data_IF_909881549905
#
_entry.id   IF_909881549905
#
_cell.length_a   1.000
_cell.length_b   1.000
_cell.length_c   1.000
_cell.angle_alpha   90.00
_cell.angle_beta   90.00
_cell.angle_gamma   90.00
#
_symmetry.space_group_name_H-M   'P 1'
#
loop_
_entity.id
_entity.type
_entity.pdbx_description
1 polymer ?
#
# COMPACT_ATOMS: atom_id res chain seq x y z
N UNK A 1 0.93 -15.75 -7.14
CA UNK A 1 -0.34 -15.80 -6.28
C UNK A 1 -0.73 -14.83 -5.10
N UNK A 2 0.22 -13.86 -4.99
CA UNK A 2 -0.44 -12.94 -4.39
C UNK A 2 -1.60 -12.42 -4.25
N UNK A 3 -1.85 -11.99 -5.84
CA UNK A 3 -3.80 -11.52 -6.14
C UNK A 3 -4.55 -12.17 -5.12
N UNK A 4 -4.73 -13.60 -5.24
CA UNK A 4 -5.62 -14.41 -4.79
C UNK A 4 -5.32 -14.85 -3.16
N UNK A 5 -4.31 -14.75 -2.55
CA UNK A 5 -4.10 -14.47 -1.07
C UNK A 5 -3.55 -13.40 -0.36
N UNK A 6 -3.25 -13.30 0.46
CA UNK A 6 -3.30 -12.25 1.39
C UNK A 6 -2.51 -11.27 0.74
N UNK A 7 -1.21 -11.34 0.03
CA UNK A 7 -0.77 -10.44 -0.91
C UNK A 7 0.02 -9.52 -0.01
N UNK A 8 0.68 -9.53 1.46
CA UNK A 8 1.12 -9.48 2.32
C UNK A 8 2.77 -8.96 1.62
N UNK A 9 2.98 -10.39 1.17
CA UNK A 9 4.33 -11.17 0.76
C UNK A 9 4.83 -9.97 -0.10
N UNK A 10 4.03 -9.54 -0.97
CA UNK A 10 4.64 -8.40 -2.04
C UNK A 10 4.38 -7.41 -1.72
N UNK A 11 3.61 -6.73 -0.25
CA UNK A 11 3.78 -5.25 -0.31
C UNK A 11 5.15 -5.37 0.51
N UNK A 12 5.37 -6.28 1.66
CA UNK A 12 6.76 -6.56 2.06
C UNK A 12 7.91 -6.32 1.76
N UNK A 13 8.08 -6.93 0.49
CA UNK A 13 9.13 -7.40 -0.30
C UNK A 13 8.78 -5.79 -1.49
N UNK A 14 7.88 -5.03 -1.45
CA UNK A 14 8.38 -3.83 -2.51
C UNK A 14 8.46 -3.31 -0.55
N UNK A 15 8.06 -3.15 0.10
CA UNK A 15 8.89 -2.22 1.26
C UNK A 15 10.63 -2.09 1.33
N UNK A 16 10.74 -3.54 1.98
CA UNK A 16 11.81 -3.91 2.12
C UNK A 16 12.74 -3.76 1.23
N UNK A 17 12.43 -4.34 0.11
CA UNK A 17 13.52 -4.65 -0.68
C UNK A 17 13.11 -4.40 -2.38
N UNK A 18 12.85 -2.91 -2.50
CA UNK A 18 12.07 -2.30 -3.57
C UNK A 18 12.64 -2.44 -4.74
N UNK A 19 14.17 -2.77 -5.11
CA UNK A 19 14.64 -3.85 -6.06
C UNK A 19 13.97 -4.88 -6.58
N UNK A 20 13.42 -5.64 -5.86
CA UNK A 20 13.41 -7.09 -6.14
C UNK A 20 11.96 -7.45 -7.13
N UNK A 21 10.67 -6.30 -6.76
CA UNK A 21 9.75 -6.36 -7.12
C UNK A 21 9.32 -5.11 -8.05
N UNK A 22 9.24 -5.64 -9.63
CA UNK A 22 9.20 -4.52 -10.45
C UNK A 22 7.53 -3.78 -10.59
N UNK A 23 7.77 -2.66 -10.95
CA UNK A 23 6.43 -1.53 -10.91
C UNK A 23 5.39 -2.61 -11.43
N UNK A 24 5.46 -3.29 -12.81
CA UNK A 24 4.06 -4.35 -13.34
C UNK A 24 3.37 -4.81 -12.09
N UNK A 25 4.70 -5.82 -11.46
CA UNK A 25 3.96 -6.48 -10.66
C UNK A 25 2.90 -5.51 -9.09
N UNK A 26 3.86 -4.76 -8.81
CA UNK A 26 2.47 -4.04 -8.06
C UNK A 26 0.87 -3.20 -8.32
N UNK A 27 1.42 -2.82 -9.61
CA UNK A 27 0.36 -2.48 -10.46
C UNK A 27 -0.74 -3.67 -10.56
N UNK A 28 -0.39 -4.76 -11.22
CA UNK A 28 -1.04 -5.98 -11.46
C UNK A 28 -1.79 -6.31 -9.91
N UNK A 29 -0.81 -6.30 -8.71
CA UNK A 29 -1.82 -7.02 -7.50
C UNK A 29 -2.37 -5.83 -7.13
N UNK A 30 -2.12 -4.55 -7.29
CA UNK A 30 -2.91 -3.29 -6.67
C UNK A 30 -4.69 -3.70 -7.59
N UNK A 31 -4.41 -3.05 -8.83
CA UNK A 31 -5.73 -2.97 -9.40
C UNK A 31 -6.51 -4.70 -9.33
N UNK A 32 -5.98 -5.68 -9.69
CA UNK A 32 -6.44 -7.22 -9.25
C UNK A 32 -6.87 -7.19 -7.59
N UNK A 33 -6.58 -6.51 -6.62
CA UNK A 33 -6.74 -6.90 -5.68
C UNK A 33 -8.33 -5.83 -4.89
N UNK A 34 -8.22 -4.82 -5.95
CA UNK A 34 -9.62 -4.31 -5.97
C UNK A 34 -10.39 -5.01 -6.49
N UNK A 35 -10.52 -5.67 -7.53
CA UNK A 35 -11.29 -6.68 -8.08
C UNK A 35 -11.94 -8.11 -7.07
N UNK A 36 -10.74 -8.70 -6.81
CA UNK A 36 -10.76 -9.51 -5.85
C UNK A 36 -11.48 -9.01 -4.46
N UNK A 37 -11.43 -8.23 -4.05
CA UNK A 37 -12.37 -8.01 -2.66
C UNK A 37 -13.45 -7.77 -3.43
N UNK A 38 -13.91 -6.69 -3.76
CA UNK A 38 -14.87 -6.26 -4.21
C UNK A 38 -16.18 -7.86 -4.79
N UNK A 39 -15.47 -8.70 -5.53
CA UNK A 39 -16.22 -10.11 -5.54
C UNK A 39 -16.28 -10.67 -4.75
N UNK A 40 -15.37 -10.88 -3.32
CA UNK A 40 -15.49 -11.55 -2.20
C UNK A 40 -16.56 -10.91 -1.15
N UNK A 41 -16.52 -9.55 -1.24
CA UNK A 41 -17.68 -8.92 0.03
C UNK A 41 -18.83 -9.05 -0.44
N UNK A 42 -18.76 -8.77 -2.21
CA UNK A 42 -20.09 -8.85 -3.03
C UNK A 42 -20.83 -10.19 -3.34
N UNK A 43 -19.88 -11.33 -3.16
CA UNK A 43 -20.50 -12.86 -3.15
C UNK A 43 -21.06 -13.00 -1.61
N UNK A 44 -21.03 -12.54 -0.50
CA UNK A 44 -21.56 -12.86 0.59
C UNK A 44 -20.36 -13.21 1.77
N UNK A 45 -18.99 -13.29 1.08
CA UNK A 45 -17.75 -13.53 1.42
C UNK A 45 -17.66 -12.48 2.85
N UNK A 46 -17.24 -13.10 4.49
CA UNK A 46 -16.90 -12.49 5.45
C UNK A 46 -15.46 -11.98 5.04
N UNK A 47 -14.82 -11.14 4.77
CA UNK A 47 -13.81 -10.95 4.85
C UNK A 47 -13.89 -8.61 4.84
N UNK A 48 -13.16 -8.38 6.14
CA UNK A 48 -12.82 -6.77 6.01
C UNK A 48 -12.40 -6.11 5.35
N UNK A 49 -12.27 -5.03 4.69
CA UNK A 49 -11.30 -4.54 4.21
C UNK A 49 -10.45 -3.54 4.10
N UNK A 50 -10.41 -4.27 5.35
CA UNK A 50 -8.34 -3.26 5.77
C UNK A 50 -7.44 -3.96 5.40
N UNK A 51 -6.94 -5.55 5.48
CA UNK A 51 -6.61 -5.97 5.01
C UNK A 51 -5.87 -5.66 3.05
N UNK A 52 -7.15 -6.21 2.50
CA UNK A 52 -7.02 -5.58 0.89
C UNK A 52 -6.55 -4.34 0.66
N UNK A 53 -7.07 -3.28 1.81
CA UNK A 53 -6.80 -1.74 1.83
C UNK A 53 -5.24 -1.31 1.97
N UNK A 54 -4.71 -2.41 2.60
CA UNK A 54 -2.50 -2.02 3.15
C UNK A 54 -2.25 -2.39 1.98
N UNK A 55 -2.69 -3.68 1.29
CA UNK A 55 -1.70 -4.49 -0.22
C UNK A 55 -2.36 -3.11 -1.31
N UNK A 56 -3.32 -2.89 -1.40
CA UNK A 56 -3.81 -2.10 -2.80
C UNK A 56 -2.73 -0.72 -2.24
N UNK A 57 -3.14 0.14 -1.23
CA UNK A 57 -2.28 1.62 -0.63
C UNK A 57 -1.30 1.51 -1.02
N UNK A 58 -0.59 0.23 -0.55
CA UNK A 58 1.07 0.42 -0.23
C UNK A 58 1.50 -0.23 -1.22
N UNK A 59 1.33 -1.51 -2.45
CA UNK A 59 1.62 -1.64 -3.40
C UNK A 59 1.62 -0.69 -4.47
N UNK A 60 0.50 0.46 -4.31
CA UNK A 60 0.30 1.40 -5.60
C UNK A 60 1.20 2.58 -4.59
N UNK A 61 1.63 2.74 -3.67
CA UNK A 61 2.74 3.72 -3.00
C UNK A 61 3.89 3.60 -3.66
N UNK A 62 4.19 2.28 -3.08
CA UNK A 62 5.95 1.58 -3.63
C UNK A 62 6.05 2.46 -4.71
N UNK A 63 4.74 2.02 -6.12
CA UNK A 63 4.80 1.76 -7.65
C UNK A 63 5.05 3.37 -7.90
N UNK A 64 4.49 4.69 -7.24
CA UNK A 64 4.42 5.59 -7.01
C UNK A 64 6.28 6.05 -6.91
N UNK A 65 6.68 5.41 -5.67
CA UNK A 65 8.03 5.96 -5.40
C UNK A 65 8.83 5.33 -6.49
N UNK A 66 8.83 4.13 -6.92
CA UNK A 66 9.77 3.84 -7.82
C UNK A 66 9.95 4.53 -9.20
N UNK A 67 8.45 5.35 -9.49
CA UNK A 67 8.26 5.77 -10.75
C UNK A 67 8.96 7.28 -10.82
N UNK A 68 8.83 7.80 -9.43
CA UNK A 68 9.15 9.02 -9.45
C UNK A 68 10.66 8.79 -9.39
N UNK A 69 11.74 7.77 -8.83
CA UNK A 69 13.04 7.29 -8.95
C UNK A 69 13.11 7.36 -10.46
N UNK A 70 12.85 7.06 -11.06
CA UNK A 70 12.98 6.78 -13.04
C UNK A 70 12.53 7.90 -13.51
N UNK A 71 12.21 9.42 -13.19
CA UNK A 71 11.73 9.88 -13.79
C UNK A 71 12.85 11.43 -13.29
N UNK A 72 12.41 11.48 -11.73
CA UNK A 72 13.85 12.19 -10.97
C UNK A 72 14.83 11.92 -10.20
N UNK A 73 15.91 11.21 -10.97
CA UNK A 73 16.90 9.97 -10.33
C UNK A 73 17.51 11.14 -9.08
N UNK A 74 17.60 12.34 -9.22
CA UNK A 74 18.18 13.28 -8.49
C UNK A 74 17.55 13.59 -7.30
N UNK A 75 16.36 13.32 -6.60
CA UNK A 75 15.77 13.08 -5.73
C UNK A 75 15.83 11.55 -5.08
N UNK A 76 16.56 10.90 -5.36
CA UNK A 76 16.92 9.49 -4.28
C UNK A 76 15.65 9.67 -3.21
N UNK A 77 14.36 9.42 -3.66
CA UNK A 77 13.36 8.87 -2.82
C UNK A 77 13.43 7.96 -2.38
N UNK A 78 12.87 7.23 -1.16
CA UNK A 78 12.64 5.92 -0.77
C UNK A 78 11.35 5.52 -1.02
N UNK A 79 11.15 4.92 -2.29
CA UNK A 79 10.29 3.56 -2.45
C UNK A 79 9.55 3.16 -1.41
N UNK A 80 9.78 2.39 -0.24
CA UNK A 80 9.38 2.16 0.71
C UNK A 80 7.98 3.15 1.86
N UNK A 81 8.75 4.77 1.68
CA UNK A 81 8.11 5.56 2.58
C UNK A 81 7.15 6.11 1.66
N UNK A 82 6.98 5.65 0.53
CA UNK A 82 5.47 6.21 -0.46
C UNK A 82 4.80 5.19 -0.38
N UNK A 83 4.94 3.87 -0.12
CA UNK A 83 4.26 2.71 0.67
C UNK A 83 3.33 2.91 1.22
N UNK A 84 4.88 3.31 2.58
CA UNK A 84 3.55 3.78 3.84
C UNK A 84 3.02 4.68 3.73
N UNK A 85 3.29 5.76 3.24
CA UNK A 85 2.10 6.87 2.95
C UNK A 85 0.94 6.52 1.99
N UNK A 86 1.00 5.51 0.81
CA UNK A 86 -0.07 5.13 0.82
C UNK A 86 -0.86 4.13 1.06
N UNK A 87 -0.03 3.60 1.82
CA UNK A 87 -1.24 2.79 2.88
C UNK A 87 -1.97 3.35 3.76
N UNK A 88 -1.51 4.14 4.38
CA UNK A 88 -2.28 4.86 5.09
C UNK A 88 -3.75 5.90 4.43
N UNK A 89 -3.07 6.32 3.42
CA UNK A 89 -3.96 7.24 2.11
C UNK A 89 -4.80 6.49 1.98
N UNK A 90 -4.82 4.98 1.60
CA UNK A 90 -5.77 4.00 0.93
C UNK A 90 -7.29 4.49 1.98
N UNK A 91 -6.42 3.44 3.39
CA UNK A 91 -7.25 2.99 4.23
C UNK A 91 -7.87 4.24 5.02
N UNK A 92 -7.60 5.60 4.89
CA UNK A 92 -8.06 6.39 5.27
C UNK A 92 -9.26 7.04 4.30
N UNK A 93 -9.38 6.73 3.28
CA UNK A 93 -10.46 6.97 2.16
C UNK A 93 -11.38 5.98 2.47
N UNK A 94 -11.01 5.11 2.64
CA UNK A 94 -12.42 3.74 2.64
C UNK A 94 -12.98 3.92 3.66
N UNK A 95 -11.98 3.99 4.77
CA UNK A 95 -13.18 4.10 6.31
C UNK A 95 -13.13 5.52 6.42
N UNK A 96 -13.05 6.38 6.00
CA UNK A 96 -13.53 7.37 6.55
C UNK A 96 -12.89 8.23 8.09
N UNK A 97 -11.74 7.46 8.18
CA UNK A 97 -11.30 7.43 9.71
C UNK A 97 -9.37 7.89 9.74
N UNK A 98 -9.38 9.04 9.39
CA UNK A 98 -7.64 9.75 8.91
C UNK A 98 -6.91 9.39 9.95
N UNK A 99 -7.06 10.30 11.21
CA UNK A 99 -6.01 10.18 12.49
C UNK A 99 -5.95 8.15 12.99
N UNK A 100 -7.35 7.34 13.06
CA UNK A 100 -7.17 6.25 13.49
C UNK A 100 -6.38 5.57 12.37
N UNK A 101 -6.35 5.73 10.61
CA UNK A 101 -5.75 4.76 10.04
C UNK A 101 -4.15 5.21 10.20
N UNK A 102 -3.68 6.56 10.63
CA UNK A 102 -2.38 7.08 10.31
C UNK A 102 -1.74 6.30 11.50
N UNK A 103 -2.41 6.31 12.85
CA UNK A 103 -1.84 6.17 14.04
C UNK A 103 -1.46 4.42 13.63
N UNK A 104 -2.93 3.57 13.08
CA UNK A 104 -2.56 2.15 12.73
C UNK A 104 -1.41 1.56 11.72
N UNK A 105 -1.10 2.54 11.05
CA UNK A 105 -0.40 2.43 9.82
C UNK A 105 1.55 2.51 10.43
N UNK A 106 1.38 3.61 11.30
CA UNK A 106 2.30 3.71 12.54
C UNK A 106 2.83 2.91 12.96
N UNK A 107 2.19 2.26 14.19
CA UNK A 107 2.20 0.90 14.53
C UNK A 107 2.79 -0.25 13.96
N UNK A 108 1.97 -0.21 13.08
CA UNK A 108 2.20 -2.02 12.11
C UNK A 108 3.52 -2.12 11.44
N UNK A 109 3.97 -0.35 10.89
CA UNK A 109 4.99 0.14 9.98
C UNK A 109 6.59 -0.08 11.12
N UNK A 110 5.97 0.57 12.55
CA UNK A 110 7.05 1.10 13.29
C UNK A 110 7.88 2.39 13.20
N UNK A 111 7.40 2.99 11.96
CA UNK A 111 8.08 4.03 11.22
C UNK A 111 7.39 5.53 11.68
N UNK A 112 7.95 5.72 13.21
CA UNK A 112 7.01 6.74 13.17
C UNK A 112 7.42 8.07 12.59
N UNK A 113 8.71 7.93 11.73
CA UNK A 113 9.10 9.23 11.50
C UNK A 113 8.66 9.21 9.94
N UNK A 114 7.81 8.88 9.17
CA UNK A 114 6.23 9.04 8.98
C UNK A 114 4.92 9.38 9.24
N UNK A 115 5.25 9.80 10.45
CA UNK A 115 3.29 10.44 10.71
C UNK A 115 3.40 11.57 10.53
N UNK A 116 4.09 12.76 10.23
CA UNK A 116 4.25 14.33 9.44
C UNK A 116 3.64 13.85 7.99
N UNK A 117 4.44 13.47 7.00
CA UNK A 117 3.82 12.81 5.95
C UNK A 117 2.42 12.30 5.67
N UNK A 118 2.42 11.42 6.68
CA UNK A 118 0.92 10.33 6.27
C UNK A 118 -0.22 11.49 7.05
N UNK A 119 -0.09 12.15 7.83
CA UNK A 119 -1.08 13.40 8.35
C UNK A 119 -1.65 14.17 7.12
N UNK A 120 -1.07 14.39 5.85
CA UNK A 120 -1.64 15.16 4.85
C UNK A 120 -2.87 14.48 4.35
N UNK A 121 -2.95 13.38 4.30
CA UNK A 121 -3.57 12.13 3.58
C UNK A 121 -5.04 12.15 4.22
#
# INVERSE_FOLDING_TARGET
MAVLSTGYGTLQQGLKSPQHVTIQVLLVVGLFKILTTSLTISSGGSGGVFGPSMVIGGCTGVAVGKIVNQVSPSMQVDPGAFGIVGMAGFFAGCAHAPISTIIMVSEMTGSYQLLLPTMWV
#
